data_IF_092339457788
#
_entry.id   IF_092339457788
#
_cell.length_a   1.000
_cell.length_b   1.000
_cell.length_c   1.000
_cell.angle_alpha   90.00
_cell.angle_beta   90.00
_cell.angle_gamma   90.00
#
_symmetry.space_group_name_H-M   'P 1'
#
loop_
_entity.id
_entity.type
_entity.pdbx_description
1 polymer ?
#
# COMPACT_ATOMS: atom_id res chain seq x y z
N UNK A 1 -16.59 -45.93 -35.35
CA UNK A 1 -15.78 -45.44 -33.73
C UNK A 1 -14.88 -44.84 -33.59
N UNK A 2 -14.65 -43.84 -33.25
CA UNK A 2 -14.70 -43.21 -31.98
C UNK A 2 -13.53 -43.13 -31.57
N UNK A 3 -12.74 -41.82 -31.62
CA UNK A 3 -12.22 -40.79 -30.62
C UNK A 3 -11.74 -41.05 -29.62
N UNK A 4 -9.91 -41.14 -29.17
CA UNK A 4 -9.54 -39.90 -28.73
C UNK A 4 -8.51 -39.94 -27.23
N UNK A 5 -7.34 -39.50 -27.45
CA UNK A 5 -6.81 -39.25 -26.49
C UNK A 5 -5.73 -38.93 -26.59
N UNK A 6 -5.93 -37.14 -26.04
CA UNK A 6 -4.50 -36.38 -25.52
C UNK A 6 -3.94 -36.48 -24.52
N UNK A 7 -3.08 -36.20 -23.70
CA UNK A 7 -2.14 -35.12 -23.60
C UNK A 7 -0.59 -35.67 -22.87
N UNK A 8 0.34 -34.84 -23.18
CA UNK A 8 1.11 -33.75 -22.14
C UNK A 8 1.44 -34.19 -20.90
N UNK A 9 3.32 -34.34 -21.16
CA UNK A 9 3.90 -35.03 -20.05
C UNK A 9 4.21 -33.11 -19.43
N UNK A 10 4.34 -33.73 -18.05
CA UNK A 10 4.06 -32.77 -16.34
C UNK A 10 5.66 -32.08 -16.72
N UNK A 11 5.56 -30.59 -16.38
CA UNK A 11 6.72 -29.79 -16.02
C UNK A 11 6.50 -30.17 -14.46
N UNK A 12 7.41 -30.80 -13.69
CA UNK A 12 7.62 -30.72 -12.50
C UNK A 12 8.53 -29.46 -12.22
N UNK A 13 8.13 -28.33 -12.08
CA UNK A 13 9.18 -27.59 -11.73
C UNK A 13 9.25 -27.36 -9.79
N UNK A 14 10.51 -27.59 -9.16
CA UNK A 14 10.56 -27.24 -7.99
C UNK A 14 11.86 -26.49 -7.60
N UNK A 15 12.06 -25.59 -8.01
CA UNK A 15 13.56 -24.74 -7.63
C UNK A 15 13.29 -23.60 -6.37
N UNK A 16 12.94 -24.40 -5.09
CA UNK A 16 12.75 -23.71 -3.98
C UNK A 16 14.07 -22.97 -3.57
N UNK A 17 13.59 -21.36 -3.46
CA UNK A 17 14.43 -20.17 -3.56
C UNK A 17 14.37 -19.83 -1.88
N UNK A 18 15.47 -20.09 -1.69
CA UNK A 18 15.63 -19.73 -0.25
C UNK A 18 15.50 -18.34 -0.12
N UNK A 19 14.52 -17.66 0.79
CA UNK A 19 14.31 -16.34 0.90
C UNK A 19 15.06 -15.92 2.05
N UNK A 20 16.56 -15.17 2.32
CA UNK A 20 17.77 -15.02 2.85
C UNK A 20 16.75 -13.54 3.34
N UNK A 21 16.50 -13.90 4.79
CA UNK A 21 16.15 -12.34 5.27
C UNK A 21 17.11 -11.65 5.77
N UNK A 22 17.27 -10.57 4.68
CA UNK A 22 18.24 -9.33 5.44
C UNK A 22 17.43 -8.46 5.71
N UNK A 23 17.54 -8.16 7.25
CA UNK A 23 16.52 -7.72 8.06
C UNK A 23 16.71 -5.97 7.47
N UNK A 24 15.85 -5.40 7.40
CA UNK A 24 15.45 -4.52 6.33
C UNK A 24 14.86 -3.05 7.17
N UNK A 25 16.08 -2.10 7.21
CA UNK A 25 15.74 -1.01 7.82
C UNK A 25 14.60 -0.40 8.76
N UNK A 26 14.05 -0.65 9.39
CA UNK A 26 12.67 -0.45 9.93
C UNK A 26 12.69 0.91 11.25
N UNK A 27 12.95 2.42 10.03
CA UNK A 27 13.24 3.37 11.04
C UNK A 27 11.65 3.78 12.18
N UNK A 28 11.18 3.05 12.00
CA UNK A 28 9.71 3.28 13.07
C UNK A 28 9.76 2.04 14.09
N UNK A 29 10.33 1.96 15.28
CA UNK A 29 10.86 1.37 16.29
C UNK A 29 9.70 1.97 17.58
N UNK A 30 8.99 3.30 17.32
CA UNK A 30 8.45 3.81 18.23
C UNK A 30 6.92 3.90 18.45
N UNK A 31 6.66 2.72 19.73
CA UNK A 31 5.04 2.39 19.92
C UNK A 31 4.27 3.56 20.45
N UNK A 32 4.37 4.73 20.33
CA UNK A 32 4.02 6.29 20.05
C UNK A 32 1.99 6.45 19.60
N UNK A 33 1.22 6.05 20.18
CA UNK A 33 0.20 6.35 20.13
C UNK A 33 0.10 7.58 18.98
N UNK A 34 -0.07 7.15 17.63
CA UNK A 34 0.08 8.26 16.71
C UNK A 34 -1.41 8.57 16.05
N UNK A 35 -1.96 9.83 15.83
CA UNK A 35 -3.14 10.35 15.65
C UNK A 35 -2.85 11.76 14.87
N UNK A 36 -3.78 11.95 13.83
CA UNK A 36 -3.34 13.27 12.85
C UNK A 36 -4.38 14.07 13.74
N UNK A 37 -4.04 15.18 13.63
CA UNK A 37 -5.29 16.31 13.78
C UNK A 37 -6.60 16.56 13.34
N UNK A 38 -7.60 16.80 13.41
CA UNK A 38 -8.91 16.40 12.41
C UNK A 38 -8.85 17.66 11.43
N UNK A 39 -7.67 18.59 11.55
CA UNK A 39 -7.74 19.82 10.42
C UNK A 39 -7.00 18.44 8.81
N UNK A 40 -6.12 17.92 9.39
CA UNK A 40 -5.21 17.44 8.27
C UNK A 40 -6.21 15.95 7.78
N UNK A 41 -7.33 15.43 8.83
CA UNK A 41 -8.06 14.30 8.42
C UNK A 41 -9.51 15.13 7.41
N UNK A 42 -9.37 15.90 7.78
CA UNK A 42 -10.59 16.86 6.67
C UNK A 42 -9.98 16.95 5.27
N UNK A 43 -8.95 17.40 4.95
CA UNK A 43 -8.22 17.24 3.88
C UNK A 43 -7.80 15.85 3.05
N UNK A 44 -8.06 14.83 3.93
CA UNK A 44 -7.78 13.59 3.22
C UNK A 44 -9.39 13.44 2.37
N UNK A 45 -10.64 13.70 2.89
CA UNK A 45 -11.54 13.60 1.89
C UNK A 45 -12.31 14.80 0.98
N UNK A 46 -10.82 15.25 1.08
CA UNK A 46 -11.63 16.61 -0.39
C UNK A 46 -11.78 15.89 -1.80
N UNK A 47 -12.36 16.01 -2.66
CA UNK A 47 -12.92 15.76 -3.52
C UNK A 47 -12.77 14.22 -3.54
N UNK A 48 -13.15 13.37 -2.87
CA UNK A 48 -13.63 12.06 -2.35
C UNK A 48 -14.91 11.81 -2.84
N UNK A 49 -15.35 10.74 -3.87
CA UNK A 49 -16.16 10.31 -3.73
C UNK A 49 -16.71 9.19 -3.13
N UNK A 50 -17.93 9.06 -2.51
CA UNK A 50 -18.71 7.78 -1.83
C UNK A 50 -18.14 6.57 -2.90
N UNK A 51 -18.35 5.78 -1.58
CA UNK A 51 -17.57 4.18 -1.63
C UNK A 51 -16.61 4.14 -2.71
N UNK A 52 -16.49 2.80 -3.56
CA UNK A 52 -15.28 2.38 -3.81
C UNK A 52 -14.44 3.30 -4.74
N UNK A 53 -14.98 3.95 -5.53
CA UNK A 53 -14.77 5.09 -6.49
C UNK A 53 -13.98 6.13 -5.64
N UNK A 54 -13.82 5.99 -4.24
CA UNK A 54 -13.58 7.10 -3.77
C UNK A 54 -12.01 6.72 -3.04
N UNK A 55 -11.44 5.22 -2.74
CA UNK A 55 -11.16 4.46 -2.37
C UNK A 55 -9.43 5.56 -2.59
N UNK A 56 -9.73 5.24 -3.48
CA UNK A 56 -7.71 5.58 -4.41
C UNK A 56 -7.72 6.56 -3.95
N UNK A 57 -8.44 8.12 -3.96
CA UNK A 57 -8.36 9.20 -3.69
C UNK A 57 -8.23 9.60 -2.13
N UNK A 58 -8.86 8.92 -1.60
CA UNK A 58 -9.00 8.81 0.16
C UNK A 58 -7.58 8.76 0.46
N UNK A 59 -7.17 7.14 0.21
CA UNK A 59 -5.98 6.56 0.61
C UNK A 59 -4.50 7.63 0.33
N UNK A 60 -4.99 7.83 -0.70
CA UNK A 60 -3.64 8.75 -1.27
C UNK A 60 -4.06 10.14 -0.60
N UNK A 61 -4.47 10.97 -0.23
CA UNK A 61 -4.81 11.95 0.29
C UNK A 61 -4.32 11.87 2.24
N UNK A 62 -5.34 10.96 2.69
CA UNK A 62 -4.48 10.29 3.83
C UNK A 62 -2.96 10.01 4.33
N UNK A 63 -2.53 9.23 3.43
CA UNK A 63 -1.55 8.75 3.21
C UNK A 63 -0.18 10.07 3.27
N UNK A 64 -0.87 11.37 2.50
CA UNK A 64 -0.16 12.41 2.45
C UNK A 64 -0.17 13.14 3.94
N UNK A 65 -1.35 12.93 4.65
CA UNK A 65 -1.39 13.71 6.20
C UNK A 65 -0.73 12.90 6.74
N UNK A 66 -0.66 11.82 6.55
CA UNK A 66 -0.07 10.72 8.02
C UNK A 66 1.46 10.68 7.70
N UNK A 67 2.25 10.53 6.86
CA UNK A 67 3.70 10.83 6.30
C UNK A 67 4.36 11.76 5.73
N UNK A 68 3.31 12.59 5.46
CA UNK A 68 4.01 14.08 4.60
C UNK A 68 4.64 13.72 3.34
N UNK A 69 4.73 14.29 2.19
CA UNK A 69 5.49 14.23 1.25
C UNK A 69 6.64 13.78 0.75
N UNK A 70 7.49 14.57 2.10
CA UNK A 70 8.98 14.15 2.26
C UNK A 70 9.16 12.70 2.24
N UNK A 71 8.27 12.26 3.15
CA UNK A 71 8.79 10.93 3.93
C UNK A 71 7.90 9.99 2.74
N UNK A 72 7.31 10.22 2.16
CA UNK A 72 6.89 9.60 1.09
C UNK A 72 7.75 9.68 -0.22
N UNK A 73 8.54 10.36 -0.34
CA UNK A 73 9.62 10.54 -1.48
C UNK A 73 10.42 9.82 -1.25
N UNK A 74 10.94 10.13 -0.35
CA UNK A 74 12.07 9.08 0.75
C UNK A 74 12.04 7.25 1.14
N UNK A 75 10.17 7.06 1.04
CA UNK A 75 10.31 5.84 1.84
C UNK A 75 9.80 4.68 0.69
N UNK A 76 9.90 3.60 0.79
CA UNK A 76 8.73 2.47 -0.06
C UNK A 76 7.88 1.68 0.79
N UNK A 77 6.60 1.17 0.51
CA UNK A 77 5.58 0.56 1.21
C UNK A 77 6.03 -0.66 1.71
N UNK A 78 7.57 -1.35 1.23
CA UNK A 78 8.14 -2.46 1.52
C UNK A 78 9.43 -2.89 2.49
N UNK A 79 10.11 -1.55 1.95
CA UNK A 79 11.35 -1.46 1.95
C UNK A 79 12.25 -2.34 0.76
N UNK A 80 11.62 -2.96 -0.25
CA UNK A 80 12.46 -3.70 -1.10
C UNK A 80 12.73 -2.81 -2.17
N UNK A 81 14.09 -3.52 -2.74
CA UNK A 81 14.54 -2.97 -3.86
C UNK A 81 14.05 -3.44 -4.76
N UNK A 82 13.77 -2.49 -6.11
CA UNK A 82 13.04 -2.60 -7.18
C UNK A 82 13.72 -3.98 -8.07
N UNK A 83 13.28 -4.77 -8.75
CA UNK A 83 13.85 -6.22 -9.35
C UNK A 83 14.74 -5.49 -10.19
N UNK A 84 14.03 -4.31 -10.93
CA UNK A 84 14.08 -4.22 -12.47
C UNK A 84 15.42 -2.29 -11.91
N UNK A 85 15.78 -2.34 -11.36
CA UNK A 85 16.88 -1.82 -10.26
C UNK A 85 17.19 -1.92 -9.09
N UNK A 86 18.14 -3.11 -9.53
CA UNK A 86 19.03 -4.04 -8.58
C UNK A 86 20.50 -2.95 -8.19
N UNK A 87 20.84 -2.01 -9.24
CA UNK A 87 22.12 -1.01 -8.28
C UNK A 87 21.48 0.10 -8.00
N UNK A 88 20.14 0.44 -7.46
CA UNK A 88 19.47 1.36 -6.55
C UNK A 88 19.52 1.09 -4.94
N UNK A 89 19.75 1.91 -4.02
CA UNK A 89 19.85 1.53 -2.60
C UNK A 89 18.54 1.44 -2.45
N UNK A 90 17.72 0.02 -1.52
CA UNK A 90 16.69 -0.02 -1.38
C UNK A 90 16.18 1.89 -0.71
N UNK A 91 14.74 1.84 -0.65
CA UNK A 91 14.24 2.94 0.03
C UNK A 91 13.67 2.36 1.11
N UNK A 92 13.90 3.07 2.81
CA UNK A 92 13.54 2.28 3.91
C UNK A 92 11.87 1.64 4.03
N UNK A 93 11.50 0.97 4.57
CA UNK A 93 9.87 1.15 4.73
C UNK A 93 9.01 1.94 5.66
N UNK A 94 7.80 2.39 4.71
CA UNK A 94 6.56 3.28 5.57
C UNK A 94 6.62 2.10 7.15
N UNK A 95 6.71 3.33 8.17
CA UNK A 95 6.00 2.93 9.55
C UNK A 95 4.99 2.55 9.44
N UNK A 96 4.88 0.94 10.41
CA UNK A 96 3.90 -0.08 10.27
C UNK A 96 2.71 0.52 11.32
N UNK A 97 3.20 1.43 12.06
CA UNK A 97 2.29 1.85 12.96
C UNK A 97 1.42 2.54 12.63
N UNK A 98 2.10 3.56 11.61
CA UNK A 98 1.45 4.78 10.88
C UNK A 98 0.17 3.91 9.65
N UNK A 99 0.64 2.98 9.15
CA UNK A 99 0.06 2.09 7.95
C UNK A 99 -1.30 1.39 8.77
N UNK A 100 -0.93 1.06 10.12
CA UNK A 100 -1.94 0.57 10.81
C UNK A 100 -3.18 1.13 10.86
N UNK A 101 -2.50 2.62 11.81
CA UNK A 101 -3.49 3.53 11.54
C UNK A 101 -4.27 4.34 10.75
N UNK A 102 -3.34 4.40 9.23
CA UNK A 102 -4.23 4.54 8.12
C UNK A 102 -5.38 3.72 7.64
N UNK A 103 -5.37 2.29 7.92
CA UNK A 103 -5.85 1.05 7.75
C UNK A 103 -6.97 0.97 8.50
N UNK A 104 -7.24 1.83 9.94
CA UNK A 104 -7.78 1.80 10.78
C UNK A 104 -9.24 2.64 10.61
N UNK A 105 -8.54 4.01 10.10
CA UNK A 105 -9.60 4.87 9.62
C UNK A 105 -9.98 4.65 8.33
N UNK A 106 -9.54 4.15 7.17
CA UNK A 106 -10.21 3.69 6.64
C UNK A 106 -11.50 2.72 6.53
N UNK A 107 -10.94 1.94 7.34
CA UNK A 107 -12.09 0.78 7.80
C UNK A 107 -13.34 1.70 8.49
N UNK A 108 -13.18 2.37 9.40
CA UNK A 108 -14.22 3.32 10.20
C UNK A 108 -14.83 4.28 8.99
N UNK A 109 -14.10 4.95 7.76
CA UNK A 109 -14.86 5.41 6.85
C UNK A 109 -15.71 4.24 6.39
N UNK A 110 -15.24 3.27 5.98
CA UNK A 110 -16.21 1.99 5.06
C UNK A 110 -17.30 1.98 5.82
N UNK A 111 -17.13 1.72 7.43
CA UNK A 111 -18.42 1.30 8.48
C UNK A 111 -19.31 2.58 8.47
N UNK A 112 -18.89 3.95 8.27
CA UNK A 112 -19.64 4.69 8.03
C UNK A 112 -20.60 5.18 6.47
N UNK A 113 -19.89 4.89 5.76
CA UNK A 113 -20.19 5.36 4.38
C UNK A 113 -21.48 3.73 3.98
N UNK A 114 -21.12 2.51 4.77
CA UNK A 114 -21.78 1.57 4.68
C UNK A 114 -22.26 0.49 5.94
N UNK A 115 -23.71 0.98 6.19
CA UNK A 115 -23.61 0.52 7.44
C UNK A 115 -23.83 -1.10 7.93
N UNK A 116 -23.70 -1.66 6.38
CA UNK A 116 -23.59 -3.25 6.27
C UNK A 116 -22.30 -3.90 5.59
N UNK A 117 -21.42 -2.87 6.02
CA UNK A 117 -20.19 -3.63 4.81
C UNK A 117 -19.86 -4.62 5.39
N UNK A 118 -19.76 -6.30 4.62
CA UNK A 118 -19.05 -7.13 5.38
C UNK A 118 -17.75 -7.55 5.41
N UNK A 119 -17.08 -8.30 6.14
CA UNK A 119 -15.94 -8.46 6.57
C UNK A 119 -14.89 -8.78 5.39
N UNK A 120 -15.70 -9.52 4.49
CA UNK A 120 -14.66 -9.82 3.40
C UNK A 120 -14.89 -8.83 2.15
N UNK A 121 -15.89 -7.42 2.39
CA UNK A 121 -15.34 -6.26 1.63
C UNK A 121 -14.42 -5.66 2.07
N UNK A 122 -14.43 -5.48 3.48
CA UNK A 122 -13.72 -4.42 4.41
C UNK A 122 -12.04 -5.48 4.06
N UNK A 123 -12.07 -6.66 3.80
CA UNK A 123 -10.45 -7.34 3.67
C UNK A 123 -10.60 -6.83 1.99
N UNK A 124 -11.33 -6.72 0.91
CA UNK A 124 -11.07 -6.68 -0.51
C UNK A 124 -10.21 -5.13 -0.61
N UNK A 125 -11.21 -4.36 0.27
CA UNK A 125 -10.92 -2.81 0.14
C UNK A 125 -9.70 -2.34 0.71
N UNK A 126 -9.45 -3.22 1.97
CA UNK A 126 -8.30 -2.62 2.46
C UNK A 126 -6.87 -3.39 1.72
N UNK A 127 -6.78 -4.41 1.31
CA UNK A 127 -6.04 -4.98 0.49
C UNK A 127 -5.48 -4.36 -1.17
N UNK A 128 -6.22 -2.96 -1.54
CA UNK A 128 -5.71 -2.25 -2.18
C UNK A 128 -4.89 -1.12 -1.35
N UNK A 129 -5.02 -0.90 -0.47
CA UNK A 129 -4.08 0.00 0.39
C UNK A 129 -2.62 0.23 -0.28
N UNK A 130 -1.92 -1.09 -0.10
CA UNK A 130 -0.60 -0.93 -0.32
C UNK A 130 -0.39 -0.55 -2.02
N UNK A 131 -1.04 -1.39 -2.31
CA UNK A 131 -0.51 -0.36 -4.41
C UNK A 131 -1.41 0.84 -4.65
N UNK A 132 -2.34 1.56 -3.65
CA UNK A 132 -2.54 2.92 -3.53
C UNK A 132 -1.61 3.98 -3.25
N UNK A 133 -1.07 3.72 -1.96
CA UNK A 133 0.48 4.66 -1.52
C UNK A 133 1.56 4.30 -2.84
N UNK A 134 1.69 2.88 -2.97
CA UNK A 134 2.60 2.94 -3.66
C UNK A 134 2.76 4.08 -5.50
N UNK A 135 1.96 3.54 -5.80
CA UNK A 135 1.54 4.64 -6.73
C UNK A 135 1.07 6.19 -6.47
N UNK A 136 0.63 6.49 -5.17
CA UNK A 136 1.07 7.72 -4.67
C UNK A 136 2.39 8.20 -4.19
N UNK A 137 3.63 7.15 -4.09
CA UNK A 137 4.64 7.50 -3.72
C UNK A 137 5.53 7.65 -5.64
N UNK A 138 5.05 6.44 -6.60
CA UNK A 138 5.52 6.54 -7.44
C UNK A 138 5.69 8.50 -8.38
N UNK A 139 4.47 8.71 -8.07
CA UNK A 139 3.38 9.96 -8.52
C UNK A 139 4.55 11.33 -8.13
N UNK A 140 4.49 11.13 -6.41
CA UNK A 140 5.44 11.76 -6.24
C UNK A 140 6.90 12.25 -6.09
N UNK A 141 7.31 10.96 -6.48
CA UNK A 141 8.88 10.93 -7.32
C UNK A 141 9.00 11.51 -8.61
N UNK A 142 8.36 10.84 -9.36
CA UNK A 142 7.90 11.70 -10.83
C UNK A 142 7.99 13.57 -10.43
N UNK A 143 6.91 13.64 -9.98
CA UNK A 143 6.92 15.06 -9.74
C UNK A 143 8.03 16.19 -9.16
N UNK A 144 8.37 15.53 -8.00
CA UNK A 144 9.90 16.21 -7.71
C UNK A 144 11.57 15.80 -8.66
N UNK A 145 11.40 15.26 -9.54
CA UNK A 145 12.49 14.85 -10.61
C UNK A 145 12.07 15.85 -11.88
N UNK A 146 11.27 16.47 -11.79
CA UNK A 146 10.53 17.58 -13.11
C UNK A 146 10.36 18.99 -12.45
N UNK A 147 10.52 19.26 -11.36
CA UNK A 147 10.99 20.15 -10.91
C UNK A 147 11.97 20.09 -9.37
N UNK A 148 12.82 20.14 -9.74
CA UNK A 148 13.92 19.60 -8.82
C UNK A 148 14.29 20.60 -7.59
#
# INVERSE_FOLDING_TARGET
>A
DTEDELATESKEGRRVKASSEKEIPTKCQQKSHFTVPDEKLKLAYLGVKEGSAGDSRYIKNLSLCIFGEEELAQSSVTGRPCNSKRNLDAKPSLCLVKLDYLRELFIQRLKKETPKVTPEEILFRTNKIRPMIAEKIATIVRIKKKNP
#
